data_IF_032603246201
#
_entry.id   IF_032603246201
#
_cell.length_a   1.000
_cell.length_b   1.000
_cell.length_c   1.000
_cell.angle_alpha   90.00
_cell.angle_beta   90.00
_cell.angle_gamma   90.00
#
_symmetry.space_group_name_H-M   'P 1'
#
loop_
_entity.id
_entity.type
_entity.pdbx_description
1 polymer ?
#
# COMPACT_ATOMS: atom_id res chain seq x y z
N UNK A 1 -3.39 -10.15 4.29
CA UNK A 1 -2.23 -8.97 3.61
C UNK A 1 -1.05 -9.65 3.50
N UNK A 2 -0.18 -9.55 2.14
CA UNK A 2 1.07 -10.00 2.69
C UNK A 2 1.66 -9.48 1.18
N UNK A 3 3.25 -9.48 0.66
CA UNK A 3 3.75 -8.70 -0.29
C UNK A 3 3.16 -9.58 -1.39
N UNK A 4 2.76 -8.34 -2.44
CA UNK A 4 2.31 -8.46 -3.39
C UNK A 4 0.78 -8.49 -3.46
N UNK A 5 0.41 -8.03 -2.51
CA UNK A 5 -1.25 -8.05 -2.11
C UNK A 5 -1.73 -6.81 -2.77
N UNK A 6 -2.81 -6.29 -3.34
CA UNK A 6 -3.28 -5.37 -3.55
C UNK A 6 -4.08 -4.15 -2.71
N UNK A 7 -3.98 -3.29 -2.23
CA UNK A 7 -4.38 -2.52 -1.59
C UNK A 7 -5.33 -1.27 -1.61
N UNK A 8 -6.30 -0.37 -0.95
CA UNK A 8 -6.94 0.71 -1.55
C UNK A 8 -6.66 1.95 -0.55
N UNK A 9 -5.89 2.77 -0.15
CA UNK A 9 -5.95 4.09 1.04
C UNK A 9 -7.08 5.44 -0.03
N UNK A 10 -7.47 5.51 1.03
CA UNK A 10 -8.67 6.20 1.01
C UNK A 10 -7.94 7.77 0.81
N UNK A 11 -6.97 8.14 0.12
CA UNK A 11 -6.41 9.74 0.11
C UNK A 11 -5.35 9.20 -1.67
N UNK A 12 -4.80 8.21 -1.61
CA UNK A 12 -3.92 7.99 -2.34
C UNK A 12 -4.11 7.06 -3.42
N UNK A 13 -5.39 6.19 -3.19
CA UNK A 13 -5.70 4.92 -4.36
C UNK A 13 -5.17 3.96 -3.77
N UNK A 14 -5.06 2.91 -4.93
CA UNK A 14 -4.71 1.64 -5.27
C UNK A 14 -3.19 1.64 -5.46
N UNK A 15 -2.64 0.81 -4.33
CA UNK A 15 -1.40 0.36 -4.03
C UNK A 15 -1.17 -1.50 -3.94
N UNK A 16 0.45 -1.56 -4.11
CA UNK A 16 0.53 -2.97 -3.90
C UNK A 16 1.58 -3.06 -3.13
N UNK A 17 1.40 -3.76 -1.89
CA UNK A 17 2.72 -3.92 -1.12
C UNK A 17 3.81 -4.43 -1.35
N UNK A 18 4.87 -3.62 -0.80
CA UNK A 18 6.24 -4.42 -1.21
C UNK A 18 6.96 -4.39 -0.02
N UNK A 19 6.58 -4.67 1.00
CA UNK A 19 7.45 -4.16 2.16
C UNK A 19 6.65 -4.21 3.66
N UNK A 20 7.04 -5.01 4.70
CA UNK A 20 6.14 -3.99 5.70
C UNK A 20 7.34 -4.01 7.16
N UNK A 21 6.89 -2.49 7.39
CA UNK A 21 7.57 -1.67 8.23
C UNK A 21 7.22 -2.43 9.95
N UNK A 22 7.86 -1.55 10.69
CA UNK A 22 7.73 -2.25 12.12
C UNK A 22 6.19 -1.78 12.37
N UNK A 23 5.68 -1.56 13.90
CA UNK A 23 4.69 -1.15 14.54
C UNK A 23 3.23 -0.58 13.53
N UNK A 24 3.04 -2.12 12.54
CA UNK A 24 1.95 -2.34 11.50
C UNK A 24 2.40 -1.31 10.54
N UNK A 25 3.52 -0.34 10.34
CA UNK A 25 3.95 0.41 8.85
C UNK A 25 4.09 -0.97 7.57
N UNK A 26 3.08 -1.00 6.92
CA UNK A 26 3.00 -1.29 5.44
C UNK A 26 3.98 -0.37 4.07
N UNK A 27 4.86 -0.74 3.60
CA UNK A 27 5.22 0.05 2.52
C UNK A 27 4.51 -0.59 1.45
N UNK A 28 3.83 0.50 0.60
CA UNK A 28 3.44 0.42 -0.84
C UNK A 28 3.52 1.23 -1.42
N UNK A 29 3.69 0.70 -2.58
CA UNK A 29 3.73 1.27 -4.30
C UNK A 29 2.30 1.78 -4.55
N UNK A 30 2.56 2.91 -5.21
CA UNK A 30 1.25 3.58 -5.42
C UNK A 30 1.56 4.13 -6.81
N UNK A 31 2.33 3.96 -7.41
CA UNK A 31 2.76 4.35 -8.69
C UNK A 31 1.49 4.07 -9.79
N UNK A 32 1.26 5.69 -10.48
CA UNK A 32 0.27 5.35 -11.26
C UNK A 32 0.86 6.10 -12.68
N UNK A 33 0.17 6.56 -13.50
CA UNK A 33 0.69 6.98 -15.02
C UNK A 33 1.43 7.98 -14.92
N UNK A 34 1.35 9.10 -13.63
CA UNK A 34 1.82 10.20 -13.40
C UNK A 34 3.03 10.00 -12.66
N UNK A 35 3.69 8.79 -12.68
CA UNK A 35 5.18 8.75 -11.94
C UNK A 35 5.01 7.59 -10.38
N UNK A 36 6.63 7.20 -10.27
CA UNK A 36 6.65 6.65 -9.03
C UNK A 36 5.86 7.41 -7.42
N UNK A 37 5.21 6.32 -6.75
CA UNK A 37 4.58 7.03 -5.51
C UNK A 37 5.27 5.58 -4.90
N UNK A 38 5.90 5.70 -3.64
CA UNK A 38 6.10 4.27 -2.64
C UNK A 38 6.23 5.12 -1.62
N UNK A 39 4.99 4.61 -0.69
CA UNK A 39 5.01 5.42 0.99
C UNK A 39 4.22 4.51 2.04
N UNK A 40 4.84 4.90 3.13
CA UNK A 40 4.91 4.18 4.17
C UNK A 40 3.00 4.36 4.74
N UNK A 41 2.21 2.94 4.97
CA UNK A 41 0.58 4.00 5.47
C UNK A 41 0.29 2.67 6.52
N UNK A 42 -0.42 2.79 7.38
CA UNK A 42 -0.34 2.04 8.57
C UNK A 42 -1.77 1.03 8.37
N UNK A 43 -1.77 -0.07 8.57
CA UNK A 43 -2.30 -0.93 7.83
C UNK A 43 -3.72 -1.16 8.61
N UNK A 44 -4.19 -0.09 9.38
CA UNK A 44 -5.62 0.27 9.79
C UNK A 44 -6.28 1.10 8.88
N UNK A 45 -5.44 2.17 7.70
CA UNK A 45 -5.67 2.79 7.20
C UNK A 45 -5.96 2.43 5.86
N UNK A 46 -4.97 1.24 5.32
CA UNK A 46 -5.77 0.84 3.92
C UNK A 46 -6.67 -0.19 4.43
N UNK A 47 -7.32 -1.02 2.83
CA UNK A 47 -8.45 -1.86 2.67
C UNK A 47 -7.55 -3.21 1.72
N UNK A 48 -7.24 -4.21 2.10
CA UNK A 48 -7.02 -5.31 1.26
C UNK A 48 -8.11 -5.24 0.24
N UNK A 49 -8.02 -5.29 -0.95
CA UNK A 49 -8.74 -5.49 -1.98
C UNK A 49 -8.58 -6.93 -3.13
N UNK A 50 -7.42 -6.93 -2.76
CA UNK A 50 -6.88 -8.77 -3.76
C UNK A 50 -5.95 -8.94 -2.76
N UNK A 51 -5.93 -10.51 -2.62
CA UNK A 51 -4.71 -11.10 -2.21
C UNK A 51 -4.25 -11.92 -3.11
#
# INVERSE_FOLDING_TARGET
MKIGSRVKHPRLGEGIIIDFCKYGGVLIDYSDDKGVLVRVSHRDTIEVIHE
#
